data_IF_880463648064
#
_entry.id   IF_880463648064
#
_cell.length_a   1.000
_cell.length_b   1.000
_cell.length_c   1.000
_cell.angle_alpha   90.00
_cell.angle_beta   90.00
_cell.angle_gamma   90.00
#
_symmetry.space_group_name_H-M   'P 1'
#
loop_
_entity.id
_entity.type
_entity.pdbx_description
1 polymer ?
#
# COMPACT_ATOMS: atom_id res chain seq x y z
N UNK A 1 -19.75 22.13 -29.87
CA UNK A 1 -20.46 23.77 -29.16
C UNK A 1 -19.80 23.25 -27.92
N UNK A 2 -18.32 23.27 -27.23
CA UNK A 2 -17.79 22.57 -26.24
C UNK A 2 -18.36 23.39 -25.07
N UNK A 3 -18.71 22.34 -23.53
CA UNK A 3 -19.13 23.48 -22.64
C UNK A 3 -17.46 23.69 -21.97
N UNK A 4 -17.76 25.11 -22.05
CA UNK A 4 -16.97 25.93 -20.95
C UNK A 4 -16.29 24.69 -19.45
N UNK A 5 -15.55 24.54 -18.93
CA UNK A 5 -14.67 23.82 -18.13
C UNK A 5 -14.84 23.99 -16.71
N UNK A 6 -15.41 23.15 -15.82
CA UNK A 6 -15.49 23.48 -14.12
C UNK A 6 -14.80 24.25 -13.50
N UNK A 7 -13.37 24.11 -13.94
CA UNK A 7 -11.91 24.88 -13.12
C UNK A 7 -11.91 26.60 -12.96
N UNK A 8 -12.44 27.19 -14.04
CA UNK A 8 -12.98 28.40 -13.71
C UNK A 8 -13.83 28.99 -12.87
N UNK A 9 -14.87 28.57 -12.55
CA UNK A 9 -15.82 28.43 -10.98
C UNK A 9 -15.08 28.44 -9.85
N UNK A 10 -14.08 27.31 -9.86
CA UNK A 10 -13.60 27.13 -8.50
C UNK A 10 -12.35 28.22 -7.96
N UNK A 11 -11.42 29.08 -9.09
CA UNK A 11 -11.44 29.75 -9.01
C UNK A 11 -11.22 31.44 -8.56
N UNK A 12 -12.59 31.50 -8.95
CA UNK A 12 -13.32 32.82 -8.99
C UNK A 12 -14.21 32.59 -7.34
N UNK A 13 -14.56 31.25 -6.73
CA UNK A 13 -15.10 31.47 -5.11
C UNK A 13 -13.93 31.41 -4.14
N UNK A 14 -12.90 30.87 -4.45
CA UNK A 14 -11.70 31.26 -3.84
C UNK A 14 -11.12 32.66 -3.76
N UNK A 15 -11.17 33.69 -4.90
CA UNK A 15 -10.59 34.87 -4.67
C UNK A 15 -11.66 35.62 -4.02
N UNK A 16 -13.33 35.20 -3.88
CA UNK A 16 -14.36 36.44 -3.50
C UNK A 16 -14.09 35.15 -1.97
N UNK A 17 -14.00 34.66 -1.94
CA UNK A 17 -13.45 34.06 -0.23
C UNK A 17 -12.76 34.60 0.73
N UNK A 18 -11.26 35.29 -0.68
CA UNK A 18 -10.39 35.45 0.55
C UNK A 18 -10.56 37.06 0.87
N UNK A 19 -11.22 37.55 0.09
CA UNK A 19 -11.95 39.13 0.61
C UNK A 19 -13.21 39.24 1.61
N UNK A 20 -14.27 38.47 1.03
CA UNK A 20 -15.17 38.39 2.12
C UNK A 20 -15.25 38.25 3.45
N UNK A 21 -14.09 37.02 3.53
CA UNK A 21 -14.43 36.80 5.34
C UNK A 21 -13.41 37.62 6.10
N UNK A 22 -12.28 38.45 5.72
CA UNK A 22 -11.33 39.14 5.72
C UNK A 22 -12.36 40.37 6.57
N UNK A 23 -13.12 40.99 5.46
CA UNK A 23 -14.19 42.20 5.72
C UNK A 23 -15.47 41.79 6.24
N UNK A 24 -15.94 40.57 7.18
CA UNK A 24 -16.17 40.06 8.08
C UNK A 24 -15.97 40.55 9.10
N UNK A 25 -14.98 39.93 9.09
CA UNK A 25 -14.06 40.13 10.46
C UNK A 25 -14.08 41.74 10.75
N UNK A 26 -13.62 42.40 9.93
CA UNK A 26 -12.96 43.66 9.94
C UNK A 26 -14.70 44.15 10.70
N UNK A 27 -15.63 44.35 9.91
CA UNK A 27 -16.36 44.66 10.45
C UNK A 27 -16.84 44.25 11.27
N UNK A 28 -16.61 43.07 12.31
CA UNK A 28 -17.34 42.85 13.15
C UNK A 28 -16.41 43.19 14.62
N UNK A 29 -15.00 43.48 14.46
CA UNK A 29 -14.42 43.72 15.09
C UNK A 29 -14.52 45.77 15.33
N UNK A 30 -14.60 45.95 14.25
CA UNK A 30 -14.92 47.57 13.78
C UNK A 30 -16.04 47.66 15.18
N UNK A 31 -17.42 47.15 14.72
CA UNK A 31 -18.40 47.31 15.61
C UNK A 31 -17.81 47.27 17.16
N UNK A 32 -17.44 46.07 17.74
CA UNK A 32 -17.25 45.45 18.85
C UNK A 32 -16.25 46.97 19.89
N UNK A 33 -14.89 47.19 18.96
CA UNK A 33 -14.00 48.15 19.39
C UNK A 33 -15.11 49.43 19.30
N UNK A 34 -16.02 49.97 18.68
CA UNK A 34 -16.90 51.19 18.57
C UNK A 34 -17.58 51.17 19.78
N UNK A 35 -18.44 49.87 20.31
CA UNK A 35 -19.30 49.56 21.26
C UNK A 35 -18.78 49.73 22.82
N UNK A 36 -17.76 49.31 22.31
CA UNK A 36 -17.09 48.74 24.20
C UNK A 36 -15.70 49.75 24.17
N UNK A 37 -15.28 50.34 23.22
CA UNK A 37 -14.09 50.05 23.19
C UNK A 37 -13.49 51.42 24.13
N UNK A 38 -14.74 52.49 23.62
CA UNK A 38 -14.35 54.05 24.71
C UNK A 38 -14.29 53.47 26.12
N UNK A 39 -15.61 52.47 26.74
CA UNK A 39 -15.67 52.38 28.01
C UNK A 39 -14.51 51.78 28.59
N UNK A 40 -14.01 50.59 27.73
CA UNK A 40 -12.45 49.66 28.31
C UNK A 40 -11.70 51.04 28.74
N UNK A 41 -11.54 51.38 27.45
CA UNK A 41 -10.12 52.61 27.69
C UNK A 41 -10.59 53.81 28.91
N UNK A 42 -11.46 54.34 28.73
CA UNK A 42 -11.89 54.95 30.40
C UNK A 42 -11.92 54.99 31.53
N UNK A 43 -12.36 53.52 31.88
CA UNK A 43 -12.33 52.67 32.99
C UNK A 43 -10.64 52.53 32.96
N UNK A 44 -9.87 52.14 32.32
CA UNK A 44 -8.77 51.63 32.06
C UNK A 44 -7.85 52.88 32.88
N UNK A 45 -8.01 54.41 31.80
CA UNK A 45 -7.29 55.52 32.17
C UNK A 45 -7.54 56.21 33.31
N UNK A 46 -9.04 55.89 34.30
CA UNK A 46 -9.13 56.54 35.26
C UNK A 46 -8.46 55.31 36.44
N UNK A 47 -8.37 54.10 36.03
CA UNK A 47 -7.49 53.34 36.93
C UNK A 47 -6.05 53.79 37.04
N UNK A 48 -5.36 54.07 35.95
CA UNK A 48 -3.93 54.69 35.84
C UNK A 48 -3.68 56.14 36.33
N UNK A 49 -4.74 57.20 36.20
CA UNK A 49 -4.89 58.50 36.80
C UNK A 49 -6.49 58.79 37.45
N UNK A 50 -6.70 58.79 38.77
CA UNK A 50 -7.85 59.53 39.07
C UNK A 50 -8.65 60.72 38.91
N UNK A 51 -7.68 61.43 38.83
CA UNK A 51 -7.75 62.94 37.76
C UNK A 51 -7.97 62.68 36.02
N UNK A 52 -8.21 62.08 35.56
CA UNK A 52 -8.32 61.33 34.38
C UNK A 52 -9.65 62.07 33.87
N UNK A 53 -9.77 62.62 33.13
CA UNK A 53 -11.67 63.63 32.61
C UNK A 53 -11.43 62.56 31.42
N UNK A 54 -12.40 62.24 30.67
CA UNK A 54 -12.37 61.49 29.25
C UNK A 54 -12.74 63.27 28.46
N UNK A 55 -12.06 62.73 26.95
CA UNK A 55 -12.33 63.43 26.11
C UNK A 55 -13.66 64.19 25.49
N UNK A 56 -14.16 64.94 25.71
CA UNK A 56 -16.18 65.65 25.33
C UNK A 56 -15.95 64.66 23.57
N UNK A 57 -14.92 64.76 23.26
CA UNK A 57 -14.77 64.46 21.62
C UNK A 57 -14.73 62.83 21.49
N UNK A 58 -15.80 62.88 20.99
CA UNK A 58 -16.05 61.11 20.65
C UNK A 58 -15.48 61.33 19.20
N UNK A 59 -14.94 61.92 18.53
CA UNK A 59 -14.35 61.37 17.38
C UNK A 59 -12.97 61.12 17.93
N UNK A 60 -12.04 61.79 19.10
CA UNK A 60 -10.71 61.24 19.53
C UNK A 60 -10.92 60.34 20.10
N UNK A 61 -12.11 59.48 20.93
CA UNK A 61 -11.49 58.08 21.67
C UNK A 61 -12.59 56.99 20.42
N UNK A 62 -13.06 57.13 20.08
CA UNK A 62 -13.78 56.23 19.65
C UNK A 62 -13.47 56.03 17.85
N UNK A 63 -13.01 56.88 16.79
CA UNK A 63 -12.26 56.95 15.70
C UNK A 63 -11.56 55.92 15.56
N UNK A 64 -10.50 56.38 16.56
CA UNK A 64 -9.17 55.60 16.43
C UNK A 64 -9.09 54.32 17.21
N UNK A 65 -10.20 53.42 17.34
CA UNK A 65 -10.53 52.53 18.33
C UNK A 65 -11.17 51.29 16.92
N UNK A 66 -12.47 51.99 16.79
CA UNK A 66 -12.86 51.63 15.17
C UNK A 66 -11.71 51.24 14.15
N UNK A 67 -10.83 52.23 13.84
CA UNK A 67 -9.94 51.99 12.42
C UNK A 67 -8.96 50.99 13.14
N UNK A 68 -8.33 50.61 14.28
CA UNK A 68 -7.39 49.92 14.76
C UNK A 68 -8.20 48.29 14.75
N UNK A 69 -9.42 48.70 15.09
CA UNK A 69 -10.52 47.37 15.27
C UNK A 69 -10.37 46.67 13.89
N UNK A 70 -10.77 47.50 12.45
CA UNK A 70 -11.13 47.34 11.23
C UNK A 70 -9.56 46.55 10.69
N UNK A 71 -8.21 46.90 10.96
CA UNK A 71 -7.03 46.81 10.95
C UNK A 71 -7.15 45.43 11.61
N UNK A 72 -6.81 44.74 12.55
CA UNK A 72 -7.31 43.93 13.62
C UNK A 72 -8.04 42.65 13.33
N UNK A 73 -9.45 42.93 12.80
CA UNK A 73 -10.14 42.12 11.73
C UNK A 73 -9.64 41.75 10.54
N UNK A 74 -8.96 42.44 9.49
CA UNK A 74 -8.76 42.29 8.46
C UNK A 74 -7.40 41.23 8.70
N UNK A 75 -6.55 41.69 9.85
CA UNK A 75 -5.36 40.95 9.83
C UNK A 75 -5.82 39.58 10.53
N UNK A 76 -6.57 39.24 11.49
CA UNK A 76 -7.12 38.51 11.76
C UNK A 76 -7.73 37.23 10.89
N UNK A 77 -8.73 38.26 9.76
CA UNK A 77 -9.56 37.18 8.82
C UNK A 77 -8.69 36.58 8.33
N UNK A 78 -7.21 37.53 7.72
CA UNK A 78 -6.39 37.42 6.27
C UNK A 78 -5.13 36.16 7.14
N UNK A 79 -5.41 35.93 8.18
CA UNK A 79 -4.57 34.84 8.88
C UNK A 79 -5.39 33.65 9.22
N UNK A 80 -6.54 33.37 9.66
CA UNK A 80 -7.53 32.39 9.42
C UNK A 80 -7.60 31.91 7.77
N UNK A 81 -7.95 32.19 6.77
CA UNK A 81 -7.87 32.25 5.44
C UNK A 81 -6.66 31.36 5.23
N UNK A 82 -5.27 31.75 5.29
CA UNK A 82 -4.59 31.20 5.26
C UNK A 82 -3.68 29.86 6.01
N UNK A 83 -4.24 29.72 6.90
CA UNK A 83 -4.43 28.70 8.18
C UNK A 83 -5.47 28.00 7.62
N UNK A 84 -6.81 28.05 7.09
CA UNK A 84 -7.75 26.94 6.52
C UNK A 84 -7.59 26.91 4.98
N UNK A 85 -6.38 27.69 4.42
CA UNK A 85 -6.03 27.09 3.09
C UNK A 85 -4.82 25.84 3.03
N UNK A 86 -3.71 26.59 4.34
CA UNK A 86 -3.05 25.57 4.25
C UNK A 86 -3.14 24.33 5.66
N UNK A 87 -4.39 24.04 6.17
CA UNK A 87 -5.25 23.28 6.71
C UNK A 87 -5.53 22.14 5.71
N UNK A 88 -6.43 23.14 4.98
CA UNK A 88 -7.33 22.19 4.24
C UNK A 88 -6.51 21.40 2.87
N UNK A 89 -5.17 21.95 2.49
CA UNK A 89 -4.12 21.08 1.54
C UNK A 89 -3.79 20.05 2.08
N UNK A 90 -3.56 19.79 3.81
CA UNK A 90 -2.98 18.76 4.29
C UNK A 90 -4.40 18.15 5.06
N UNK A 91 -5.47 18.97 5.24
CA UNK A 91 -6.30 17.73 4.93
C UNK A 91 -6.91 16.65 4.02
N UNK A 92 -6.59 17.15 2.94
CA UNK A 92 -6.74 16.50 1.78
C UNK A 92 -5.97 15.43 1.38
N UNK A 93 -4.60 15.64 1.77
CA UNK A 93 -3.59 14.69 2.23
C UNK A 93 -3.59 13.25 2.96
N UNK A 94 -4.10 13.80 4.11
CA UNK A 94 -4.14 12.94 5.44
C UNK A 94 -4.96 11.99 5.06
N UNK A 95 -4.50 11.11 5.62
CA UNK A 95 -5.41 9.68 5.44
C UNK A 95 -6.93 9.90 6.23
N UNK A 96 -7.60 8.97 5.69
CA UNK A 96 -8.88 9.25 6.52
C UNK A 96 -9.04 8.90 8.44
N UNK A 97 -8.18 7.80 8.27
CA UNK A 97 -8.39 7.30 9.72
C UNK A 97 -7.30 8.58 10.71
N UNK A 98 -6.66 9.36 10.13
CA UNK A 98 -6.00 10.69 10.64
C UNK A 98 -6.83 11.52 10.98
N UNK A 99 -8.34 11.60 9.69
CA UNK A 99 -8.87 12.85 10.10
C UNK A 99 -10.19 12.12 10.84
N UNK A 100 -10.39 10.86 11.50
CA UNK A 100 -11.19 10.32 12.38
C UNK A 100 -10.43 10.48 13.89
N UNK A 101 -9.29 10.66 13.95
CA UNK A 101 -8.75 10.88 14.99
C UNK A 101 -8.37 12.37 15.28
N UNK A 102 -7.82 13.26 14.57
CA UNK A 102 -8.52 14.96 15.09
C UNK A 102 -9.94 14.81 15.45
N UNK A 103 -10.92 14.10 14.67
CA UNK A 103 -12.49 14.35 14.96
C UNK A 103 -12.43 14.06 16.51
N UNK A 104 -12.09 12.99 16.77
CA UNK A 104 -12.19 12.12 18.03
C UNK A 104 -11.68 12.87 19.08
N UNK A 105 -10.15 13.52 18.78
CA UNK A 105 -9.39 14.21 20.01
C UNK A 105 -9.97 15.55 20.12
N UNK A 106 -10.54 16.51 19.24
CA UNK A 106 -10.80 17.66 19.37
C UNK A 106 -12.36 17.55 20.11
N UNK A 107 -13.17 16.12 19.65
CA UNK A 107 -14.09 16.20 20.13
C UNK A 107 -14.52 15.58 21.88
N UNK A 108 -13.36 14.80 22.01
CA UNK A 108 -13.24 14.70 23.15
C UNK A 108 -12.50 16.07 24.25
N UNK A 109 -11.78 15.95 23.81
CA UNK A 109 -11.07 17.60 24.49
C UNK A 109 -11.95 18.93 24.78
N UNK A 110 -12.66 19.07 23.61
CA UNK A 110 -13.99 20.05 23.65
C UNK A 110 -14.94 19.59 24.93
N UNK A 111 -15.12 18.22 25.29
CA UNK A 111 -15.99 17.75 26.33
C UNK A 111 -15.22 17.60 27.67
N UNK A 112 -13.82 17.80 27.28
CA UNK A 112 -13.50 17.70 28.42
C UNK A 112 -13.25 19.36 29.77
N UNK A 113 -12.94 20.03 28.45
CA UNK A 113 -13.23 21.59 28.75
C UNK A 113 -14.25 21.64 29.41
N UNK A 114 -15.25 21.29 28.49
CA UNK A 114 -16.47 21.77 29.64
C UNK A 114 -17.10 21.74 30.92
N UNK A 115 -16.39 20.87 31.42
CA UNK A 115 -16.22 20.49 33.22
C UNK A 115 -15.63 21.42 34.39
N UNK A 116 -14.73 22.09 33.05
CA UNK A 116 -13.78 23.40 33.66
C UNK A 116 -14.61 24.69 33.71
N UNK A 117 -15.98 24.98 33.08
CA UNK A 117 -16.91 25.36 32.97
C UNK A 117 -17.69 25.72 34.54
N UNK A 118 -18.26 24.70 34.96
CA UNK A 118 -18.58 24.61 36.44
C UNK A 118 -17.72 24.50 37.74
N UNK A 119 -16.27 24.52 37.49
CA UNK A 119 -16.16 24.59 38.72
C UNK A 119 -15.00 26.37 38.30
N UNK A 120 -15.02 27.09 37.50
CA UNK A 120 -14.83 28.45 37.07
C UNK A 120 -16.05 29.51 37.65
N UNK A 121 -17.22 28.75 37.46
CA UNK A 121 -18.24 29.09 38.07
C UNK A 121 -18.40 29.40 39.66
N UNK A 122 -17.43 28.94 39.95
CA UNK A 122 -17.59 28.83 41.33
C UNK A 122 -16.40 30.07 42.33
N UNK A 123 -16.07 30.69 41.14
CA UNK A 123 -14.63 31.64 41.74
C UNK A 123 -15.69 33.05 41.09
N UNK A 124 -15.53 33.93 41.62
CA UNK A 124 -16.17 35.15 40.90
C UNK A 124 -15.05 35.98 39.76
N UNK A 125 -14.85 35.10 38.84
CA UNK A 125 -14.02 35.64 38.00
C UNK A 125 -15.26 36.22 37.02
N UNK A 126 -15.04 37.35 35.83
CA UNK A 126 -15.37 38.18 34.94
C UNK A 126 -15.51 36.56 33.82
N UNK A 127 -17.03 36.55 33.40
CA UNK A 127 -17.55 35.83 32.39
C UNK A 127 -16.50 35.84 31.38
N UNK A 128 -15.85 36.61 30.46
CA UNK A 128 -15.25 36.70 29.13
C UNK A 128 -13.87 36.19 29.52
N UNK A 129 -13.33 36.38 30.87
CA UNK A 129 -12.23 35.66 30.72
C UNK A 129 -12.47 34.21 31.29
N UNK A 130 -13.32 32.87 31.86
CA UNK A 130 -13.93 32.12 32.07
C UNK A 130 -13.99 31.53 30.76
N UNK A 131 -14.37 32.44 30.05
CA UNK A 131 -14.80 31.84 28.57
C UNK A 131 -13.27 31.76 27.44
N UNK A 132 -12.22 32.36 28.19
CA UNK A 132 -10.87 32.18 27.48
C UNK A 132 -10.15 30.82 28.30
N UNK A 133 -10.34 31.27 29.60
CA UNK A 133 -9.94 29.59 30.29
C UNK A 133 -10.73 28.91 29.82
N UNK A 134 -11.49 28.39 29.25
CA UNK A 134 -12.57 27.28 29.02
C UNK A 134 -12.07 26.87 27.51
N UNK A 135 -11.74 28.27 26.80
CA UNK A 135 -11.46 28.02 25.44
C UNK A 135 -9.72 27.47 25.03
N UNK A 136 -8.86 27.69 26.28
CA UNK A 136 -7.84 27.57 25.92
C UNK A 136 -7.22 25.95 26.14
N UNK A 137 -8.07 25.80 27.57
CA UNK A 137 -8.01 24.49 27.84
C UNK A 137 -8.79 23.02 26.87
N UNK A 138 -9.81 23.78 26.25
CA UNK A 138 -10.19 22.80 25.25
C UNK A 138 -9.59 22.41 24.17
N UNK A 139 -8.54 23.67 23.93
CA UNK A 139 -7.23 23.41 22.66
C UNK A 139 -6.28 22.58 23.32
N UNK A 140 -5.86 22.53 24.70
CA UNK A 140 -4.58 22.25 25.80
C UNK A 140 -5.03 20.59 25.36
N UNK A 141 -6.16 20.07 26.29
CA UNK A 141 -6.90 18.61 26.09
C UNK A 141 -7.00 18.06 24.55
N UNK A 142 -7.47 19.08 23.90
CA UNK A 142 -7.54 18.04 22.27
C UNK A 142 -6.43 17.91 21.92
N UNK A 143 -5.13 18.82 21.70
CA UNK A 143 -3.94 18.26 21.54
C UNK A 143 -3.31 17.10 22.31
N UNK A 144 -3.01 16.86 23.54
CA UNK A 144 -3.15 15.76 24.49
C UNK A 144 -4.04 14.89 24.38
N UNK A 145 -5.31 14.81 23.87
CA UNK A 145 -5.96 13.48 23.58
C UNK A 145 -5.24 12.76 21.83
N UNK A 146 -5.11 13.90 20.96
CA UNK A 146 -4.82 13.79 19.52
C UNK A 146 -3.54 13.06 19.59
N UNK A 147 -2.91 13.49 20.68
CA UNK A 147 -0.98 13.28 20.98
C UNK A 147 -1.22 11.64 21.38
N UNK A 148 -2.20 11.59 22.74
CA UNK A 148 -2.40 9.89 23.17
C UNK A 148 -2.80 9.25 22.37
N UNK A 149 -3.46 9.37 21.31
CA UNK A 149 -4.24 8.44 20.20
C UNK A 149 -3.27 8.16 19.39
N UNK A 150 -2.52 8.98 19.17
CA UNK A 150 -1.29 9.08 18.29
C UNK A 150 -0.39 7.63 18.62
N UNK A 151 -0.29 7.65 20.21
CA UNK A 151 0.73 6.74 20.50
C UNK A 151 -0.08 5.50 20.48
N UNK A 152 -0.77 5.56 20.31
CA UNK A 152 -1.84 4.01 20.21
C UNK A 152 -2.52 3.89 19.02
N UNK A 153 -2.19 3.91 17.84
CA UNK A 153 -2.42 4.51 16.50
C UNK A 153 -3.07 3.02 15.71
N UNK A 154 -2.08 2.17 16.27
CA UNK A 154 -1.90 0.75 15.34
C UNK A 154 -3.93 -0.39 16.22
N UNK A 155 -3.65 0.33 17.36
CA UNK A 155 -4.33 -0.57 18.29
C UNK A 155 -6.16 -0.52 18.20
N UNK A 156 -5.87 1.53 17.43
CA UNK A 156 -7.58 1.75 17.21
C UNK A 156 -8.23 1.23 16.12
N UNK A 157 -9.46 1.01 17.05
CA UNK A 157 -10.42 0.47 15.24
C UNK A 157 -10.25 0.89 13.98
N UNK A 158 -10.40 2.48 13.75
CA UNK A 158 -10.23 3.13 12.55
C UNK A 158 -9.10 2.82 11.91
N UNK A 159 -8.07 2.11 12.63
CA UNK A 159 -6.77 1.82 11.71
C UNK A 159 -6.80 0.63 11.73
N UNK A 160 -7.12 -0.60 12.32
CA UNK A 160 -7.76 -2.17 12.19
C UNK A 160 -8.19 -2.39 10.89
N UNK A 161 -8.51 -1.81 10.00
CA UNK A 161 -8.81 -1.99 8.21
C UNK A 161 -8.25 -1.85 7.51
N UNK A 162 -7.17 -0.77 7.95
CA UNK A 162 -6.50 -0.45 6.47
C UNK A 162 -5.47 -0.77 5.83
N UNK A 163 -4.82 -1.38 6.38
CA UNK A 163 -4.09 -2.86 5.88
C UNK A 163 -4.71 -3.22 4.38
N UNK A 164 -5.85 -2.96 3.99
CA UNK A 164 -6.27 -3.36 2.75
C UNK A 164 -6.32 -2.37 1.53
N UNK A 165 -5.02 -1.62 1.51
CA UNK A 165 -4.84 -0.71 0.25
C UNK A 165 -3.50 -0.05 -0.26
N UNK A 166 -2.01 -0.53 0.66
CA UNK A 166 -0.97 -0.13 0.06
C UNK A 166 -0.42 -1.70 0.09
N UNK A 167 0.05 -2.25 -1.39
CA UNK A 167 1.01 -2.82 -1.51
C UNK A 167 1.88 -2.58 -1.09
N UNK A 168 3.43 -2.92 0.19
CA UNK A 168 4.40 -3.05 0.37
C UNK A 168 4.60 -3.16 -0.03
N UNK A 169 5.13 -3.97 -1.74
CA UNK A 169 5.62 -4.80 -2.65
C UNK A 169 6.68 -5.75 -1.64
N UNK A 170 6.53 -5.84 -0.26
CA UNK A 170 7.11 -6.47 0.53
C UNK A 170 6.86 -8.31 -0.25
N UNK A 171 8.04 -9.26 -0.41
CA UNK A 171 7.49 -10.41 -0.53
C UNK A 171 8.30 -11.50 0.05
N UNK A 172 7.19 -11.86 0.77
CA UNK A 172 7.17 -13.49 2.00
C UNK A 172 7.67 -14.65 1.60
N UNK A 173 8.59 -15.11 1.92
CA UNK A 173 9.56 -16.70 1.53
C UNK A 173 8.52 -17.81 2.16
N UNK A 174 7.93 -18.49 1.65
CA UNK A 174 7.45 -20.14 2.38
C UNK A 174 8.70 -20.83 2.79
N UNK A 175 8.97 -21.85 3.47
CA UNK A 175 9.81 -22.98 3.56
C UNK A 175 10.49 -23.39 1.99
N UNK A 176 9.10 -23.97 1.53
CA UNK A 176 9.17 -24.84 0.96
C UNK A 176 9.97 -23.87 -0.63
N UNK A 177 9.44 -22.94 -0.89
CA UNK A 177 10.36 -22.18 -2.08
C UNK A 177 11.67 -22.14 -1.66
N UNK A 178 12.02 -21.79 -0.19
CA UNK A 178 13.51 -21.53 0.01
C UNK A 178 14.53 -23.08 -0.41
N UNK A 179 13.63 -23.79 -0.18
CA UNK A 179 14.38 -25.35 -0.04
C UNK A 179 14.48 -25.71 -1.45
N UNK A 180 13.36 -25.38 -2.59
CA UNK A 180 13.20 -25.95 -4.37
C UNK A 180 14.62 -24.58 -4.72
N UNK A 181 14.77 -23.28 -4.23
CA UNK A 181 16.14 -22.52 -4.64
C UNK A 181 16.12 -21.80 -6.01
N UNK A 182 14.92 -22.24 -6.83
CA UNK A 182 14.49 -21.49 -8.28
C UNK A 182 13.96 -19.97 -7.97
N UNK A 183 13.62 -20.01 -6.46
CA UNK A 183 13.37 -18.33 -6.13
C UNK A 183 14.82 -17.19 -6.38
N UNK A 184 15.55 -17.92 -6.31
CA UNK A 184 17.15 -17.24 -6.35
C UNK A 184 17.09 -17.00 -7.61
N UNK A 185 17.24 -17.84 -8.49
CA UNK A 185 16.97 -17.27 -10.31
C UNK A 185 15.92 -16.37 -10.68
N UNK A 186 15.04 -16.66 -9.97
CA UNK A 186 13.70 -15.76 -10.59
C UNK A 186 14.32 -14.45 -9.94
N UNK A 187 14.52 -14.37 -9.10
CA UNK A 187 14.87 -13.21 -8.48
C UNK A 187 15.65 -12.33 -8.83
N UNK A 188 16.78 -13.34 -9.59
CA UNK A 188 17.94 -12.41 -10.24
C UNK A 188 18.02 -12.11 -11.45
N UNK A 189 17.11 -13.15 -12.15
CA UNK A 189 16.54 -12.70 -13.41
C UNK A 189 15.67 -11.20 -13.66
N UNK A 190 15.51 -10.68 -12.36
CA UNK A 190 14.34 -9.29 -12.41
C UNK A 190 13.11 -9.45 -12.10
N UNK A 191 12.58 -10.91 -12.11
CA UNK A 191 11.55 -11.37 -11.64
C UNK A 191 10.34 -11.02 -10.56
N UNK A 192 11.14 -10.52 -9.44
CA UNK A 192 10.80 -10.61 -8.21
C UNK A 192 11.39 -9.20 -7.77
N UNK A 193 10.95 -8.11 -7.72
CA UNK A 193 11.01 -6.92 -7.24
C UNK A 193 10.72 -7.02 -6.27
N UNK A 194 11.48 -5.86 -4.87
CA UNK A 194 11.04 -4.87 -3.91
C UNK A 194 11.75 -6.17 -2.85
N UNK A 195 11.38 -6.01 -1.44
CA UNK A 195 12.21 -6.30 -0.40
C UNK A 195 11.74 -7.66 -0.22
N UNK A 196 12.89 -8.47 -0.11
CA UNK A 196 12.42 -10.12 0.36
C UNK A 196 12.12 -9.85 1.86
N UNK A 197 11.37 -10.84 2.38
CA UNK A 197 10.91 -11.13 4.11
C UNK A 197 10.49 -12.30 4.45
N UNK A 198 11.97 -13.00 5.10
CA UNK A 198 11.76 -14.50 5.55
C UNK A 198 11.37 -13.80 7.04
N UNK A 199 10.04 -14.50 7.54
CA UNK A 199 9.76 -15.17 8.85
C UNK A 199 10.42 -16.10 9.74
N UNK A 200 10.78 -15.69 11.06
CA UNK A 200 11.32 -16.79 12.34
C UNK A 200 10.64 -17.79 12.27
N UNK A 201 10.01 -18.30 11.96
CA UNK A 201 8.97 -19.30 11.94
C UNK A 201 9.01 -20.38 11.23
N UNK A 202 9.54 -19.35 9.60
CA UNK A 202 10.53 -20.18 8.07
C UNK A 202 11.90 -20.68 8.56
N UNK A 203 12.65 -19.24 9.16
CA UNK A 203 13.79 -19.84 9.45
C UNK A 203 14.08 -21.00 10.37
N UNK A 204 12.93 -21.24 11.64
CA UNK A 204 13.44 -22.18 12.58
C UNK A 204 12.62 -23.71 12.20
N UNK A 205 12.05 -23.29 11.21
CA UNK A 205 11.38 -24.75 10.46
C UNK A 205 12.65 -25.23 8.95
N UNK A 206 13.35 -24.20 8.51
CA UNK A 206 14.61 -25.23 7.73
C UNK A 206 15.57 -25.17 8.94
N UNK A 207 15.37 -24.60 9.98
CA UNK A 207 16.57 -25.29 10.66
C UNK A 207 15.82 -26.76 11.57
N UNK A 208 14.85 -26.97 11.80
CA UNK A 208 14.77 -28.15 12.10
C UNK A 208 14.67 -29.22 11.22
N UNK A 209 14.17 -28.90 9.90
CA UNK A 209 14.86 -29.53 8.94
C UNK A 209 16.22 -29.46 8.30
N UNK A 210 16.76 -29.30 8.62
CA UNK A 210 18.51 -29.13 8.37
C UNK A 210 18.79 -30.25 9.86
N UNK A 211 18.58 -29.79 10.90
CA UNK A 211 19.01 -30.80 12.10
C UNK A 211 18.26 -32.43 12.37
N UNK A 212 17.44 -32.52 10.83
CA UNK A 212 16.77 -33.99 10.50
C UNK A 212 17.63 -34.57 10.80
N UNK A 213 16.97 -36.08 11.50
CA UNK A 213 17.91 -37.50 11.59
C UNK A 213 17.44 -38.36 9.85
N UNK A 214 16.23 -37.91 9.13
CA UNK A 214 16.29 -38.33 7.96
C UNK A 214 17.74 -37.26 7.08
N UNK A 215 18.08 -37.96 6.45
CA UNK A 215 19.81 -37.64 5.53
C UNK A 215 19.27 -36.79 4.53
N UNK A 216 18.30 -37.01 4.09
CA UNK A 216 17.73 -36.70 2.42
C UNK A 216 17.00 -35.30 3.24
N UNK A 217 16.01 -35.12 4.55
CA UNK A 217 15.54 -33.60 4.54
C UNK A 217 16.67 -33.17 5.28
N UNK A 218 17.51 -33.32 5.20
CA UNK A 218 18.68 -32.90 6.29
C UNK A 218 19.54 -31.97 5.12
N UNK A 219 19.63 -32.41 4.18
CA UNK A 219 20.34 -32.45 3.04
C UNK A 219 19.26 -31.00 2.40
N UNK A 220 18.16 -31.35 2.03
CA UNK A 220 17.17 -30.51 1.97
C UNK A 220 17.30 -29.09 2.89
N UNK A 221 17.24 -28.87 4.37
CA UNK A 221 17.20 -27.83 5.14
C UNK A 221 18.29 -27.23 5.09
N UNK A 222 19.53 -27.84 5.06
CA UNK A 222 21.12 -27.38 4.73
C UNK A 222 20.93 -26.39 3.37
N UNK A 223 20.27 -26.70 1.96
CA UNK A 223 20.62 -26.61 0.95
C UNK A 223 19.64 -24.89 0.95
N UNK A 224 18.41 -24.92 1.52
CA UNK A 224 17.50 -24.19 2.15
C UNK A 224 18.06 -22.86 2.35
N UNK A 225 18.93 -23.01 3.75
CA UNK A 225 19.97 -22.37 4.57
C UNK A 225 20.73 -21.16 3.89
N UNK A 226 21.82 -22.53 2.84
CA UNK A 226 22.26 -21.99 2.34
C UNK A 226 21.88 -20.87 0.89
N UNK A 227 21.29 -21.04 0.37
CA UNK A 227 19.92 -20.31 -0.73
C UNK A 227 19.51 -19.04 0.26
N UNK A 228 19.19 -18.97 1.14
CA UNK A 228 18.84 -17.81 2.19
C UNK A 228 20.24 -17.37 2.32
N UNK A 229 21.06 -17.71 2.47
CA UNK A 229 22.48 -16.86 2.90
C UNK A 229 22.33 -16.31 1.49
N UNK A 230 22.66 -17.08 0.29
CA UNK A 230 23.02 -16.49 -1.00
C UNK A 230 22.39 -15.17 -1.04
N UNK A 231 20.98 -15.23 -1.30
CA UNK A 231 20.21 -14.29 -1.14
C UNK A 231 19.85 -13.38 -0.38
N UNK A 232 20.60 -13.80 1.04
CA UNK A 232 21.45 -11.95 2.22
C UNK A 232 21.97 -11.30 0.83
N UNK A 233 23.02 -11.96 0.34
CA UNK A 233 23.94 -11.73 -0.22
C UNK A 233 23.95 -10.72 -1.66
N UNK A 234 22.86 -10.71 -2.17
CA UNK A 234 22.81 -9.97 -3.08
C UNK A 234 21.26 -9.37 -3.53
N UNK A 235 20.34 -9.23 -2.29
CA UNK A 235 19.26 -8.53 -2.34
C UNK A 235 18.68 -8.15 -0.74
N UNK A 236 18.13 -6.88 -1.11
CA UNK A 236 17.66 -6.73 0.37
C UNK A 236 16.53 -7.61 1.11
N UNK A 237 17.21 -8.92 1.85
CA UNK A 237 16.36 -10.22 2.81
C UNK A 237 15.91 -9.46 3.80
N UNK A 238 14.80 -9.32 4.39
CA UNK A 238 14.66 -8.71 5.77
C UNK A 238 14.03 -10.35 6.46
N UNK A 239 14.88 -10.20 7.85
CA UNK A 239 14.11 -11.45 8.70
C UNK A 239 13.73 -10.88 10.17
N UNK A 240 12.44 -11.37 10.39
CA UNK A 240 11.58 -11.60 11.62
C UNK A 240 11.28 -10.05 12.05
N UNK A 241 11.20 -8.66 11.45
CA UNK A 241 10.86 -7.58 11.62
C UNK A 241 9.69 -7.61 11.92
N UNK A 242 8.85 -8.24 11.09
CA UNK A 242 7.21 -8.16 10.92
C UNK A 242 6.49 -9.12 11.67
N UNK A 243 7.18 -10.10 12.35
CA UNK A 243 6.97 -11.10 13.13
C UNK A 243 5.83 -10.93 14.15
N UNK A 244 5.55 -9.93 14.27
CA UNK A 244 4.83 -9.44 15.35
C UNK A 244 3.57 -8.97 15.00
N UNK A 245 3.15 -8.67 13.55
CA UNK A 245 1.85 -9.12 12.92
C UNK A 245 1.30 -9.97 13.29
N UNK A 246 1.47 -11.53 13.41
CA UNK A 246 1.30 -12.55 13.19
C UNK A 246 1.02 -13.34 14.22
N UNK A 247 1.27 -12.89 15.65
CA UNK A 247 1.10 -13.24 17.01
C UNK A 247 0.15 -14.44 17.71
N UNK A 248 -0.73 -15.00 16.87
CA UNK A 248 -1.80 -15.58 16.85
C UNK A 248 -0.91 -17.48 17.39
N UNK A 249 -0.42 -17.54 18.25
CA UNK A 249 0.42 -18.88 18.34
C UNK A 249 -0.28 -20.45 18.15
N UNK A 250 -1.52 -20.27 17.98
CA UNK A 250 -2.57 -21.35 18.22
C UNK A 250 -2.85 -21.69 16.13
N UNK A 251 -2.47 -20.61 15.42
CA UNK A 251 -2.42 -21.36 14.10
C UNK A 251 -1.64 -21.82 13.62
N UNK A 252 -1.31 -22.85 12.55
CA UNK A 252 -0.87 -23.53 11.47
C UNK A 252 0.08 -22.74 10.65
N UNK A 253 1.37 -23.10 10.36
CA UNK A 253 2.46 -22.20 9.51
C UNK A 253 1.83 -21.33 8.74
N UNK A 254 0.54 -22.28 7.40
CA UNK A 254 0.14 -21.56 6.26
C UNK A 254 -1.00 -20.77 6.47
N UNK A 255 -1.48 -20.64 8.11
CA UNK A 255 -2.72 -19.57 8.72
C UNK A 255 -1.63 -18.04 8.86
N UNK A 256 -0.39 -18.47 9.33
CA UNK A 256 0.13 -17.48 9.56
C UNK A 256 1.12 -16.76 8.62
N UNK A 257 1.49 -17.77 7.65
CA UNK A 257 1.80 -16.86 6.26
C UNK A 257 1.02 -15.65 5.65
N UNK A 258 -0.29 -16.08 5.83
CA UNK A 258 -1.27 -15.59 5.17
C UNK A 258 -2.04 -14.51 6.36
N UNK A 259 -1.99 -14.87 6.93
CA UNK A 259 -2.59 -13.44 8.39
C UNK A 259 -1.22 -12.31 8.36
N UNK A 260 0.26 -12.66 7.96
CA UNK A 260 0.94 -11.53 7.88
C UNK A 260 1.32 -10.64 6.64
N UNK A 261 0.98 -12.14 5.58
CA UNK A 261 1.11 -11.32 4.21
C UNK A 261 0.10 -10.05 3.98
N UNK A 262 -1.46 -10.27 4.90
CA UNK A 262 -2.45 -9.64 4.92
C UNK A 262 -2.09 -8.36 6.03
N UNK A 263 -1.48 -8.57 6.73
CA UNK A 263 -1.08 -7.81 8.22
C UNK A 263 -0.31 -6.75 7.58
N UNK A 264 1.22 -7.03 6.50
CA UNK A 264 2.28 -6.34 6.02
C UNK A 264 1.53 -5.82 4.50
N UNK A 265 0.55 -6.06 4.35
CA UNK A 265 0.13 -5.60 2.59
C UNK A 265 1.67 -5.60 1.46
N UNK A 266 1.75 -7.62 2.02
CA UNK A 266 3.18 -8.31 1.24
C UNK A 266 2.34 -8.83 0.10
N UNK A 267 3.33 -9.42 -0.91
CA UNK A 267 2.62 -11.01 -1.61
C UNK A 267 3.43 -11.87 -1.13
N UNK A 268 2.55 -12.92 -1.52
CA UNK A 268 3.15 -14.80 -0.86
C UNK A 268 3.69 -15.21 -1.73
N UNK A 269 5.18 -15.20 -1.78
CA UNK A 269 5.52 -16.49 -2.57
C UNK A 269 5.52 -18.05 -1.94
N UNK A 270 4.40 -18.50 -2.91
CA UNK A 270 5.10 -20.29 -2.33
C UNK A 270 5.13 -21.07 -3.41
N UNK A 271 5.37 -22.54 -3.19
CA UNK A 271 4.94 -23.39 -4.44
C UNK A 271 3.99 -24.72 -4.04
N UNK A 272 3.42 -24.11 -2.97
CA UNK A 272 2.06 -24.80 -2.33
C UNK A 272 0.75 -24.29 -3.30
N UNK A 273 0.09 -25.44 -3.83
CA UNK A 273 -1.16 -24.76 -4.32
C UNK A 273 -2.56 -24.40 -3.46
N UNK A 274 -2.69 -25.50 -2.58
CA UNK A 274 -3.37 -25.48 -1.43
C UNK A 274 -3.11 -23.88 -0.44
N UNK A 275 -2.11 -23.19 -0.14
CA UNK A 275 -1.47 -22.63 0.45
C UNK A 275 -2.42 -21.32 -0.82
N UNK A 276 -1.73 -21.34 -1.85
CA UNK A 276 -2.40 -20.12 -2.68
C UNK A 276 -3.41 -19.83 -3.01
N UNK A 277 -4.50 -20.94 -2.90
CA UNK A 277 -5.83 -20.94 -3.34
C UNK A 277 -6.68 -20.08 -1.45
N UNK A 278 -6.10 -20.90 0.13
CA UNK A 278 -6.20 -20.13 0.70
C UNK A 278 -6.03 -18.92 0.51
N UNK A 279 -5.08 -18.50 0.72
CA UNK A 279 -4.20 -17.20 0.31
C UNK A 279 -4.86 -16.14 -0.79
N UNK A 280 -5.39 -16.55 -1.84
CA UNK A 280 -6.16 -15.92 -2.49
C UNK A 280 -7.63 -15.50 -2.84
N UNK A 281 -8.16 -16.88 -1.52
CA UNK A 281 -9.69 -16.07 -1.46
C UNK A 281 -9.52 -15.47 0.25
N UNK A 282 -8.48 -15.10 0.92
CA UNK A 282 -8.35 -14.02 1.74
C UNK A 282 -7.69 -12.44 1.21
N UNK A 283 -7.77 -12.36 -0.16
CA UNK A 283 -7.58 -11.42 -1.06
C UNK A 283 -5.53 -10.80 -0.79
N UNK A 284 -5.33 -11.68 -0.40
CA UNK A 284 -3.48 -11.82 -0.50
C UNK A 284 -2.55 -12.55 -2.04
N UNK A 285 -2.23 -11.55 -2.69
CA UNK A 285 -1.34 -11.96 -3.73
C UNK A 285 -0.39 -12.83 -3.74
N UNK A 286 -0.47 -13.82 -4.55
CA UNK A 286 0.52 -15.20 -4.67
C UNK A 286 1.10 -15.01 -5.52
N UNK A 287 2.36 -15.54 -5.47
CA UNK A 287 3.48 -15.67 -6.65
C UNK A 287 4.02 -16.97 -6.56
N UNK A 288 3.47 -17.45 -7.43
CA UNK A 288 4.10 -19.30 -7.22
C UNK A 288 4.99 -19.29 -8.71
N UNK A 289 6.10 -20.07 -8.05
CA UNK A 289 6.93 -20.09 -8.99
C UNK A 289 6.82 -21.51 -9.69
N UNK A 290 5.70 -22.54 -9.09
CA UNK A 290 5.52 -23.64 -10.07
C UNK A 290 4.52 -22.83 -11.47
N UNK A 291 3.69 -22.04 -10.75
CA UNK A 291 3.07 -21.69 -11.96
C UNK A 291 3.91 -20.97 -13.06
N UNK A 292 4.93 -19.96 -12.75
CA UNK A 292 5.43 -19.20 -13.88
C UNK A 292 6.05 -20.43 -14.45
N UNK A 293 6.66 -21.54 -13.98
CA UNK A 293 7.74 -22.12 -14.61
C UNK A 293 6.72 -22.55 -15.72
N UNK A 294 5.70 -23.15 -15.76
CA UNK A 294 4.52 -23.90 -16.20
C UNK A 294 3.99 -22.89 -17.41
N UNK A 295 3.96 -21.62 -17.32
CA UNK A 295 3.62 -20.14 -18.14
C UNK A 295 4.88 -19.80 -19.08
N UNK A 296 6.11 -20.21 -18.90
CA UNK A 296 7.04 -20.16 -19.47
C UNK A 296 7.92 -21.57 -20.47
N UNK A 297 6.65 -22.63 -20.62
CA UNK A 297 6.96 -23.43 -21.58
C UNK A 297 6.78 -22.90 -22.35
N UNK A 298 8.04 -23.37 -24.07
CA UNK A 298 7.83 -23.21 -24.91
C UNK A 298 6.53 -23.34 -25.70
N UNK A 299 6.14 -22.71 -26.28
CA UNK A 299 4.75 -22.68 -27.25
C UNK A 299 4.65 -22.99 -28.26
N UNK A 300 4.41 -24.32 -28.56
CA UNK A 300 4.69 -24.95 -29.82
C UNK A 300 3.63 -24.83 -30.69
N UNK A 301 3.92 -24.22 -32.11
CA UNK A 301 2.64 -23.57 -32.33
C UNK A 301 2.63 -24.47 -33.92
N UNK A 302 0.67 -24.79 -34.50
CA UNK A 302 0.96 -25.23 -35.62
C UNK A 302 1.38 -24.95 -36.81
N UNK A 303 2.21 -25.55 -37.86
CA UNK A 303 3.03 -25.42 -38.79
C UNK A 303 4.46 -24.86 -38.00
N UNK A 304 4.98 -25.34 -36.69
CA UNK A 304 5.98 -25.01 -36.46
C UNK A 304 7.08 -26.62 -36.59
N UNK A 305 8.37 -26.77 -37.24
CA UNK A 305 8.82 -28.16 -37.43
C UNK A 305 9.95 -27.63 -35.84
N UNK A 306 10.01 -29.00 -35.53
CA UNK A 306 10.26 -29.74 -34.63
C UNK A 306 11.51 -30.98 -34.94
N UNK A 307 12.63 -31.06 -34.36
CA UNK A 307 13.36 -31.94 -33.99
C UNK A 307 12.95 -32.92 -32.72
N UNK A 308 12.53 -34.42 -33.42
CA UNK A 308 11.81 -35.28 -32.15
C UNK A 308 12.41 -37.00 -32.48
N UNK A 309 12.82 -36.91 -31.76
CA UNK A 309 13.26 -38.66 -31.44
C UNK A 309 12.58 -39.99 -31.03
N UNK A 310 12.05 -39.81 -32.00
CA UNK A 310 10.64 -41.49 -31.81
C UNK A 310 11.50 -42.42 -30.99
N UNK A 311 10.41 -42.48 -29.84
CA UNK A 311 11.13 -43.57 -29.29
C UNK A 311 10.32 -44.76 -29.41
N UNK A 312 9.11 -44.84 -29.53
CA UNK A 312 8.22 -45.89 -29.62
C UNK A 312 6.72 -45.85 -30.36
N UNK A 313 6.10 -46.84 -31.01
CA UNK A 313 4.91 -47.49 -31.48
C UNK A 313 4.27 -46.54 -31.28
N UNK A 314 2.88 -45.89 -31.53
CA UNK A 314 1.86 -45.09 -31.20
C UNK A 314 0.86 -45.90 -31.07
N UNK A 315 -0.46 -45.61 -30.36
CA UNK A 315 -1.88 -46.12 -30.06
C UNK A 315 -2.54 -46.39 -31.72
N UNK A 316 -2.42 -45.31 -33.37
CA UNK A 316 -2.87 -45.55 -34.23
C UNK A 316 -1.63 -45.98 -35.19
N UNK A 317 -2.28 -47.16 -35.77
CA UNK A 317 -1.48 -47.90 -37.17
C UNK A 317 -0.23 -46.88 -37.62
N UNK A 318 0.67 -46.52 -38.05
CA UNK A 318 2.03 -46.18 -38.61
C UNK A 318 2.46 -44.83 -37.84
N UNK A 319 1.66 -44.64 -36.47
CA UNK A 319 2.08 -43.77 -35.97
C UNK A 319 3.08 -43.70 -34.93
N UNK A 320 3.95 -43.14 -34.73
CA UNK A 320 5.47 -42.23 -33.80
C UNK A 320 4.90 -41.92 -32.65
N UNK A 321 5.80 -42.26 -31.18
CA UNK A 321 5.84 -41.16 -30.36
C UNK A 321 7.45 -41.19 -29.82
N UNK A 322 7.26 -39.19 -29.55
CA UNK A 322 8.56 -38.83 -28.85
C UNK A 322 7.97 -38.06 -27.81
N UNK A 323 9.01 -37.55 -26.95
CA UNK A 323 8.79 -36.29 -25.88
C UNK A 323 9.79 -35.09 -26.57
N UNK A 324 9.03 -33.80 -26.12
CA UNK A 324 9.90 -32.83 -25.64
C UNK A 324 10.93 -32.39 -24.72
N UNK A 325 12.07 -31.90 -24.46
CA UNK A 325 12.76 -31.87 -23.50
C UNK A 325 11.89 -31.28 -22.19
N UNK A 326 10.71 -30.81 -22.09
CA UNK A 326 10.17 -30.69 -20.79
C UNK A 326 8.69 -31.96 -20.72
N UNK A 327 9.03 -32.89 -22.01
CA UNK A 327 8.29 -34.01 -20.98
C UNK A 327 6.97 -34.10 -22.10
N UNK A 328 6.15 -32.86 -22.77
CA UNK A 328 5.16 -32.88 -23.62
C UNK A 328 5.39 -33.81 -24.80
N UNK A 329 4.19 -34.73 -24.68
CA UNK A 329 4.30 -35.76 -25.63
C UNK A 329 3.48 -35.39 -26.95
N UNK A 330 4.92 -35.62 -27.96
CA UNK A 330 4.42 -35.40 -29.74
C UNK A 330 4.03 -37.16 -30.41
N UNK A 331 2.78 -36.80 -30.81
CA UNK A 331 2.52 -38.03 -31.76
C UNK A 331 2.73 -38.01 -33.04
N UNK A 332 3.23 -38.17 -33.86
CA UNK A 332 3.65 -38.34 -35.42
C UNK A 332 2.95 -39.36 -36.25
N UNK A 333 2.51 -38.43 -36.84
CA UNK A 333 2.00 -39.26 -38.05
C UNK A 333 2.90 -39.80 -38.87
N UNK A 334 3.01 -41.46 -39.72
CA UNK A 334 3.97 -41.82 -40.02
C UNK A 334 5.37 -41.98 -39.32
N UNK A 335 5.10 -41.82 -38.72
CA UNK A 335 6.75 -41.66 -37.20
C UNK A 335 6.81 -43.28 -37.44
N UNK A 336 6.21 -43.75 -37.58
CA UNK A 336 6.79 -45.29 -36.72
C UNK A 336 8.23 -45.95 -37.95
N UNK A 337 7.72 -45.69 -38.69
CA UNK A 337 9.38 -46.32 -39.77
C UNK A 337 10.77 -45.44 -38.91
N UNK A 338 10.53 -44.64 -38.47
CA UNK A 338 11.44 -43.40 -37.71
C UNK A 338 12.17 -43.86 -36.48
N UNK A 339 11.44 -45.10 -35.73
CA UNK A 339 11.57 -45.65 -34.34
C UNK A 339 13.20 -45.72 -34.26
N UNK A 340 13.41 -45.39 -33.32
CA UNK A 340 15.02 -44.76 -32.99
C UNK A 340 15.43 -43.59 -33.55
N UNK A 341 15.15 -42.92 -34.57
CA UNK A 341 16.21 -42.02 -35.19
C UNK A 341 15.41 -40.30 -34.92
N UNK A 342 16.02 -39.21 -34.66
CA UNK A 342 15.97 -37.99 -34.50
C UNK A 342 15.40 -37.47 -36.14
N UNK A 343 13.55 -37.20 -36.20
CA UNK A 343 13.49 -36.45 -37.19
C UNK A 343 12.86 -35.16 -37.17
N UNK A 344 12.82 -34.37 -38.20
CA UNK A 344 12.19 -32.75 -38.59
C UNK A 344 10.73 -33.42 -38.52
N UNK A 345 9.81 -32.74 -37.85
CA UNK A 345 8.34 -32.85 -37.90
C UNK A 345 7.46 -31.88 -37.78
N UNK A 346 6.51 -31.75 -38.91
CA UNK A 346 6.16 -30.36 -39.12
C UNK A 346 4.53 -30.72 -38.16
N UNK A 347 4.53 -29.54 -36.61
CA UNK A 347 3.79 -29.42 -36.00
C UNK A 347 1.92 -29.02 -37.00
N UNK A 348 0.93 -30.33 -36.69
CA UNK A 348 -0.20 -30.33 -37.15
C UNK A 348 -1.16 -29.78 -36.32
N UNK A 349 -1.66 -30.17 -35.13
CA UNK A 349 -2.22 -29.53 -34.19
C UNK A 349 -2.00 -29.90 -33.23
N UNK A 350 -2.11 -28.88 -31.96
CA UNK A 350 -1.82 -28.94 -30.72
C UNK A 350 -3.06 -29.01 -29.92
N UNK A 351 -2.96 -30.29 -28.67
CA UNK A 351 -4.04 -30.46 -28.14
C UNK A 351 -4.00 -30.47 -26.74
N UNK A 352 -4.27 -29.73 -25.51
CA UNK A 352 -4.82 -29.30 -24.53
C UNK A 352 -5.98 -30.74 -23.74
N UNK A 353 -5.30 -31.22 -22.48
CA UNK A 353 -6.28 -32.36 -21.95
C UNK A 353 -5.92 -32.20 -20.66
N UNK A 354 -6.30 -32.62 -20.22
CA UNK A 354 -6.49 -32.91 -18.38
C UNK A 354 -5.30 -33.26 -17.84
N UNK A 355 -4.16 -34.22 -18.59
CA UNK A 355 -3.48 -34.92 -18.14
C UNK A 355 -1.83 -34.22 -18.82
N UNK A 356 -2.63 -32.71 -19.32
CA UNK A 356 -1.43 -32.11 -19.94
C UNK A 356 -1.75 -31.72 -21.61
N UNK A 357 -0.44 -31.23 -22.10
CA UNK A 357 -0.33 -30.53 -23.65
C UNK A 357 0.33 -32.13 -24.04
N UNK A 358 -0.65 -31.70 -25.81
CA UNK A 358 -0.29 -33.61 -26.73
C UNK A 358 0.27 -32.50 -27.91
N UNK A 359 1.03 -32.98 -28.51
CA UNK A 359 1.52 -32.17 -29.90
C UNK A 359 1.17 -33.41 -30.75
N UNK A 360 0.19 -32.99 -32.07
CA UNK A 360 0.39 -33.73 -33.09
C UNK A 360 0.93 -33.41 -34.03
N UNK A 361 2.13 -33.81 -34.90
CA UNK A 361 3.00 -33.47 -36.03
C UNK A 361 2.89 -34.51 -37.41
N UNK A 362 3.50 -34.45 -38.16
CA UNK A 362 3.28 -35.05 -39.43
C UNK A 362 4.90 -34.90 -39.73
N UNK A 363 5.57 -36.61 -40.38
CA UNK A 363 6.84 -36.03 -41.43
C UNK A 363 6.25 -35.57 -42.61
N UNK A 364 7.57 -34.11 -42.84
CA UNK A 364 7.03 -33.52 -43.73
C UNK A 364 6.91 -34.40 -44.79
N UNK A 365 6.32 -34.88 -46.14
CA UNK A 365 6.59 -35.84 -47.21
C UNK A 365 7.39 -35.55 -48.23
N UNK A 366 8.28 -36.98 -48.62
CA UNK A 366 8.92 -37.32 -49.36
C UNK A 366 8.84 -36.21 -50.68
N UNK A 367 7.46 -35.27 -50.67
CA UNK A 367 7.65 -34.57 -52.30
C UNK A 367 8.16 -33.44 -52.13
N UNK A 368 8.72 -32.65 -51.05
CA UNK A 368 8.90 -31.18 -50.58
C UNK A 368 10.90 -31.53 -50.99
N UNK A 369 11.60 -30.83 -51.77
CA UNK A 369 12.72 -30.90 -51.64
C UNK A 369 13.55 -30.25 -50.58
N UNK A 370 14.40 -31.16 -50.04
CA UNK A 370 15.20 -30.45 -48.95
C UNK A 370 15.46 -28.95 -48.65
N UNK A 371 14.84 -28.63 -47.95
CA UNK A 371 14.99 -26.94 -47.78
C UNK A 371 16.07 -26.89 -46.90
N UNK A 372 17.27 -26.33 -47.31
CA UNK A 372 18.54 -26.06 -47.04
C UNK A 372 18.69 -25.31 -45.63
N UNK A 373 19.71 -26.01 -44.31
CA UNK A 373 19.25 -25.35 -42.87
C UNK A 373 19.42 -23.60 -42.61
N UNK A 374 18.93 -22.98 -42.92
CA UNK A 374 18.75 -21.88 -42.94
C UNK A 374 19.85 -21.50 -41.87
N UNK A 375 20.79 -20.75 -42.39
CA UNK A 375 22.24 -20.08 -41.69
C UNK A 375 21.34 -19.27 -40.56
N UNK A 376 21.16 -20.02 -39.30
CA UNK A 376 21.12 -19.01 -38.12
C UNK A 376 22.17 -16.98 -37.56
N UNK A 377 21.56 -15.95 -38.86
CA UNK A 377 22.74 -14.86 -38.88
C UNK A 377 22.13 -14.56 -37.30
N UNK A 378 23.25 -14.58 -36.26
CA UNK A 378 23.82 -13.67 -34.95
C UNK A 378 23.59 -12.39 -35.78
N UNK A 379 22.14 -11.82 -35.27
CA UNK A 379 22.76 -10.22 -35.03
C UNK A 379 23.51 -10.21 -33.92
N UNK A 380 24.49 -9.96 -33.57
CA UNK A 380 25.56 -9.30 -32.58
C UNK A 380 24.38 -7.85 -32.57
#
# INVERSE_FOLDING_TARGET
>A
MEKPQPQIKSQKTKSVLQVAIPAVFAIFTATLCGAYGPQVVDDFAKRLNDEYQPPNSIIVTTVPLVVGGIMLGWFLGSLLIRSTERFGRRWDRTDDSEKVTWFVGGVTGFLAATFFITLFSQFNIQKPIVALLVFGLAILFSVLTIFGLHSMKESLPWYRGKVRGKRTGIKILDTNVIIDGRVYDVARAGFIEGNVYVPKFVLEELQYIADSHDGLRRQRGRRGLEILKLMQSEFEVEVGTHDQLALDEGDGVDARLVRLALAVGGDLVTNDHNLNRVATLQEVRVLNINDLALSLRPNVLPQEHLEILVHREGNQSGQGVGYLEDGTMVIIENGRRHIGETIDVMVTQVIQTERGKLIFAEVPGEDEPPRRPGVRRHHT
#
